data_IF_920367985417
#
_entry.id   IF_920367985417
#
_cell.length_a   1.000
_cell.length_b   1.000
_cell.length_c   1.000
_cell.angle_alpha   90.00
_cell.angle_beta   90.00
_cell.angle_gamma   90.00
#
_symmetry.space_group_name_H-M   'P 1'
#
loop_
_entity.id
_entity.type
_entity.pdbx_description
1 polymer ?
#
# COMPACT_ATOMS: atom_id res chain seq x y z
N UNK A 1 6.68 65.83 71.48
CA UNK A 1 5.16 66.55 71.31
C UNK A 1 4.90 66.53 69.20
N UNK A 2 4.10 66.01 68.37
CA UNK A 2 2.61 65.62 69.00
C UNK A 2 2.04 65.32 67.88
N UNK A 3 1.24 64.43 67.87
CA UNK A 3 -0.34 64.38 67.10
C UNK A 3 -0.24 64.36 65.47
N UNK A 4 -0.88 63.31 64.72
CA UNK A 4 -0.99 62.86 63.26
C UNK A 4 -2.29 63.42 62.74
N UNK A 5 -3.10 63.54 61.97
CA UNK A 5 -3.14 62.28 60.65
C UNK A 5 -3.38 62.14 59.39
N UNK A 6 -3.26 61.31 58.76
CA UNK A 6 -3.68 61.17 57.55
C UNK A 6 -4.21 61.36 55.93
N UNK A 7 -4.14 61.40 54.97
CA UNK A 7 -4.51 60.96 53.27
C UNK A 7 -3.83 59.79 52.81
N UNK A 8 -5.06 59.00 52.36
CA UNK A 8 -4.19 58.22 51.07
C UNK A 8 -4.32 58.65 49.82
N UNK A 9 -4.00 58.15 48.69
CA UNK A 9 -4.21 58.13 47.67
C UNK A 9 -2.54 57.24 46.55
N UNK A 10 -3.66 56.70 45.75
CA UNK A 10 -3.12 56.21 45.20
C UNK A 10 -2.66 56.39 43.64
N UNK A 11 -1.82 56.19 43.31
CA UNK A 11 -1.48 56.78 42.15
C UNK A 11 -0.89 55.57 40.68
N UNK A 12 -2.36 54.81 40.19
CA UNK A 12 -1.58 53.95 39.09
C UNK A 12 -1.33 54.67 37.79
N UNK A 13 -0.09 54.21 37.18
CA UNK A 13 0.25 55.09 35.77
C UNK A 13 -0.59 53.96 34.83
N UNK A 14 -1.22 55.05 33.99
CA UNK A 14 -1.80 54.29 32.79
C UNK A 14 -1.00 54.61 31.07
N UNK A 15 -0.76 53.66 30.57
CA UNK A 15 -0.16 53.55 29.15
C UNK A 15 -1.14 53.46 28.10
N UNK A 16 -1.18 54.22 26.81
CA UNK A 16 -2.44 53.63 26.19
C UNK A 16 -2.32 52.67 24.90
N UNK A 17 -2.86 52.44 24.53
CA UNK A 17 -3.48 51.30 23.58
C UNK A 17 -2.90 51.67 21.88
N UNK A 18 -2.68 51.01 21.42
CA UNK A 18 -2.28 50.17 19.96
C UNK A 18 -3.06 51.07 18.42
N UNK A 19 -1.98 51.21 18.12
CA UNK A 19 -2.20 51.75 16.10
C UNK A 19 -1.98 50.18 15.38
N UNK A 20 -3.49 50.70 14.32
CA UNK A 20 -3.36 49.67 13.29
C UNK A 20 -2.75 49.46 12.22
N UNK A 21 -3.13 48.18 11.20
CA UNK A 21 -3.52 47.98 10.20
C UNK A 21 -2.72 46.73 9.49
N UNK A 22 -2.99 45.80 8.54
CA UNK A 22 -4.39 45.59 8.29
C UNK A 22 -4.84 43.91 7.85
N UNK A 23 -5.77 43.29 8.04
CA UNK A 23 -6.54 42.52 6.49
C UNK A 23 -5.96 41.62 6.14
N UNK A 24 -6.85 40.24 6.67
CA UNK A 24 -7.62 39.08 5.80
C UNK A 24 -8.75 38.80 6.26
N UNK A 25 -9.94 39.22 5.71
CA UNK A 25 -10.93 39.13 5.63
C UNK A 25 -11.05 38.02 5.05
N UNK A 26 -12.20 37.03 5.55
CA UNK A 26 -12.49 35.64 5.18
C UNK A 26 -13.37 35.29 5.75
N UNK A 27 -15.00 35.58 5.73
CA UNK A 27 -16.01 34.43 6.03
C UNK A 27 -16.28 34.04 6.44
N UNK A 28 -16.40 34.08 7.72
CA UNK A 28 -18.04 32.86 8.72
C UNK A 28 -19.05 33.45 8.42
N UNK A 29 -20.09 32.65 7.78
CA UNK A 29 -21.90 32.64 7.32
C UNK A 29 -22.12 31.93 9.00
N UNK A 30 -22.83 32.93 9.18
CA UNK A 30 -24.18 32.68 10.24
C UNK A 30 -24.91 31.63 10.37
N UNK A 31 -25.66 30.71 11.01
CA UNK A 31 -27.03 30.34 11.07
C UNK A 31 -27.22 30.38 12.71
N UNK A 32 -28.07 31.61 12.81
CA UNK A 32 -28.70 31.18 14.42
C UNK A 32 -29.97 30.41 14.12
N UNK A 33 -30.52 30.16 15.19
CA UNK A 33 -31.77 29.74 15.53
C UNK A 33 -32.52 28.16 15.67
N UNK A 34 -32.32 27.55 16.21
CA UNK A 34 -33.46 27.19 16.83
C UNK A 34 -33.55 26.03 17.79
N UNK A 35 -33.78 26.29 18.96
CA UNK A 35 -34.08 25.35 20.17
C UNK A 35 -35.41 25.05 20.15
N UNK A 36 -36.08 23.85 19.99
CA UNK A 36 -37.23 22.97 20.47
C UNK A 36 -36.85 21.78 20.97
N UNK A 37 -37.01 21.89 22.16
CA UNK A 37 -37.13 20.57 23.10
C UNK A 37 -38.14 20.36 22.81
N UNK A 38 -38.43 18.83 23.04
CA UNK A 38 -39.81 17.53 22.61
C UNK A 38 -38.93 16.58 23.65
N UNK A 39 -39.94 15.85 24.06
CA UNK A 39 -39.85 14.83 24.79
C UNK A 39 -39.25 12.96 24.15
N UNK A 40 -38.95 12.23 25.15
CA UNK A 40 -38.44 10.62 25.40
C UNK A 40 -39.46 10.28 25.40
N UNK A 41 -39.80 9.68 24.37
CA UNK A 41 -41.00 8.18 24.17
C UNK A 41 -40.34 6.76 23.38
N UNK A 42 -40.10 5.88 24.25
CA UNK A 42 -39.60 4.46 22.91
C UNK A 42 -40.77 4.23 22.49
N UNK A 43 -40.83 2.94 21.69
CA UNK A 43 -40.54 1.62 21.85
C UNK A 43 -39.19 0.61 21.08
N UNK A 44 -39.22 -0.39 22.03
CA UNK A 44 -38.62 -1.64 21.94
C UNK A 44 -39.01 -2.15 20.50
N UNK A 45 -37.04 -2.83 20.20
CA UNK A 45 -37.57 -4.27 19.23
C UNK A 45 -36.18 -4.60 19.71
N UNK A 46 -35.67 -5.75 20.90
CA UNK A 46 -36.29 -7.18 20.27
C UNK A 46 -34.63 -7.47 19.51
N UNK A 47 -33.22 -7.98 19.86
CA UNK A 47 -32.67 -9.75 19.89
C UNK A 47 -32.04 -9.78 18.87
N UNK A 48 -30.59 -9.58 19.09
CA UNK A 48 -30.07 -11.22 18.42
C UNK A 48 -28.54 -10.81 18.41
N UNK A 49 -27.91 -10.89 19.49
CA UNK A 49 -26.08 -11.51 19.32
C UNK A 49 -25.99 -12.57 19.04
N UNK A 50 -25.25 -12.72 18.37
CA UNK A 50 -24.47 -14.08 17.34
C UNK A 50 -22.79 -13.81 18.25
N UNK A 51 -22.89 -14.70 19.11
CA UNK A 51 -21.49 -15.59 19.59
C UNK A 51 -20.83 -16.06 18.48
N UNK A 52 -19.98 -15.22 18.31
CA UNK A 52 -18.66 -15.78 16.86
C UNK A 52 -17.80 -15.89 17.99
N UNK A 53 -17.49 -17.36 18.55
CA UNK A 53 -16.39 -17.99 18.97
C UNK A 53 -14.99 -17.95 18.11
N UNK A 54 -14.12 -17.07 17.96
CA UNK A 54 -13.06 -17.04 17.24
C UNK A 54 -12.34 -18.28 17.46
N UNK A 55 -12.34 -19.75 16.77
CA UNK A 55 -11.17 -20.81 16.71
C UNK A 55 -10.69 -20.81 16.15
N UNK A 56 -9.31 -19.59 16.03
CA UNK A 56 -8.21 -19.59 15.02
C UNK A 56 -7.20 -20.29 16.40
N UNK A 57 -6.11 -21.42 15.59
CA UNK A 57 -5.42 -21.96 16.31
C UNK A 57 -4.17 -21.09 16.77
N UNK A 58 -3.10 -21.52 17.62
CA UNK A 58 -2.24 -20.54 18.17
C UNK A 58 -1.25 -21.00 16.93
N UNK A 59 -0.81 -19.63 16.60
CA UNK A 59 0.23 -19.57 15.80
C UNK A 59 1.84 -20.24 15.89
N UNK A 60 2.19 -21.70 16.54
CA UNK A 60 3.08 -22.29 17.31
C UNK A 60 3.63 -23.19 16.25
N UNK A 61 1.89 -23.87 15.39
CA UNK A 61 2.65 -25.00 14.71
C UNK A 61 3.18 -24.89 12.82
N UNK A 62 3.39 -23.77 12.41
CA UNK A 62 3.79 -23.56 11.15
C UNK A 62 5.24 -24.20 11.02
N UNK A 63 5.53 -24.83 10.25
CA UNK A 63 7.04 -25.34 9.46
C UNK A 63 8.03 -24.22 9.20
N UNK A 64 9.19 -24.14 9.80
CA UNK A 64 10.05 -22.67 9.22
C UNK A 64 10.12 -22.71 7.04
N UNK A 65 9.74 -21.81 7.12
CA UNK A 65 9.89 -21.58 5.37
C UNK A 65 11.18 -21.98 5.09
N UNK A 66 10.80 -22.50 3.86
CA UNK A 66 12.48 -22.33 3.13
C UNK A 66 12.76 -21.43 2.48
N UNK A 67 14.39 -21.12 2.26
CA UNK A 67 15.14 -19.78 2.78
C UNK A 67 15.09 -20.00 1.24
N UNK A 68 15.10 -18.57 0.66
CA UNK A 68 15.13 -17.96 -0.53
C UNK A 68 16.97 -17.87 -0.97
N UNK A 69 17.06 -18.65 -1.62
CA UNK A 69 18.86 -18.83 -2.41
C UNK A 69 18.35 -18.51 -3.90
N UNK A 70 18.97 -17.52 -4.67
CA UNK A 70 18.76 -17.10 -6.23
C UNK A 70 19.31 -18.18 -6.48
N UNK A 71 18.99 -18.76 -8.17
CA UNK A 71 19.76 -19.48 -8.92
C UNK A 71 20.74 -18.61 -9.62
N UNK A 72 21.61 -19.61 -10.13
CA UNK A 72 22.82 -18.35 -10.41
C UNK A 72 22.41 -18.50 -12.04
N UNK A 73 22.86 -17.15 -12.16
CA UNK A 73 22.61 -16.67 -13.49
C UNK A 73 23.70 -17.52 -14.98
N UNK A 74 22.86 -17.63 -16.27
CA UNK A 74 23.67 -18.11 -17.25
C UNK A 74 24.89 -17.46 -17.98
N UNK A 75 25.76 -18.37 -18.43
CA UNK A 75 27.02 -17.80 -18.88
C UNK A 75 26.89 -16.63 -20.20
N UNK A 76 27.37 -15.64 -20.31
CA UNK A 76 27.18 -14.47 -21.64
C UNK A 76 28.06 -14.87 -22.55
N UNK A 77 27.10 -15.26 -23.55
CA UNK A 77 27.80 -15.54 -25.39
C UNK A 77 28.74 -14.42 -25.80
N UNK A 78 29.43 -15.16 -26.25
CA UNK A 78 30.88 -14.11 -26.40
C UNK A 78 30.40 -13.84 -28.09
N UNK A 79 30.93 -12.48 -28.53
CA UNK A 79 30.58 -12.08 -30.01
C UNK A 79 31.90 -13.15 -31.39
N UNK A 80 30.82 -13.05 -32.08
CA UNK A 80 31.62 -13.57 -33.62
C UNK A 80 30.78 -12.12 -34.31
N UNK A 81 31.97 -11.93 -35.20
CA UNK A 81 31.88 -10.44 -36.02
C UNK A 81 32.30 -11.48 -37.13
N UNK A 82 31.44 -10.63 -38.61
CA UNK A 82 31.24 -10.71 -39.46
C UNK A 82 30.43 -9.17 -40.41
N UNK A 83 31.26 -9.30 -41.66
CA UNK A 83 31.27 -7.31 -41.93
C UNK A 83 30.13 -7.89 -43.41
N UNK A 84 29.70 -6.21 -43.27
CA UNK A 84 28.22 -6.07 -43.99
C UNK A 84 28.60 -6.15 -45.78
N UNK A 85 27.37 -6.03 -46.32
CA UNK A 85 27.52 -5.91 -47.85
C UNK A 85 26.17 -4.32 -48.09
N UNK A 86 26.45 -3.70 -48.11
CA UNK A 86 25.94 -1.92 -48.56
C UNK A 86 24.77 -2.50 -50.01
N UNK A 87 23.86 -1.14 -49.96
CA UNK A 87 22.25 -1.58 -50.27
C UNK A 87 22.51 -0.92 -51.95
N UNK A 88 21.56 -1.37 -52.86
CA UNK A 88 21.10 -0.75 -53.84
C UNK A 88 19.81 -1.29 -54.57
N UNK A 89 18.70 -0.43 -54.55
CA UNK A 89 17.16 0.06 -55.64
C UNK A 89 16.96 -0.99 -56.67
N UNK A 90 15.41 -0.84 -56.51
CA UNK A 90 14.58 -0.67 -57.74
C UNK A 90 14.50 -0.64 -59.23
N UNK A 91 14.17 -1.51 -60.01
CA UNK A 91 13.49 -1.00 -61.36
C UNK A 91 13.21 -1.78 -62.36
N UNK A 92 12.38 -2.35 -62.72
CA UNK A 92 11.32 -2.52 -64.14
C UNK A 92 11.74 -3.76 -65.25
N UNK A 93 10.82 -4.12 -66.00
CA UNK A 93 10.45 -4.49 -66.64
C UNK A 93 10.82 -5.48 -67.82
N UNK A 94 10.43 -6.26 -68.71
CA UNK A 94 10.38 -6.56 -70.21
C UNK A 94 11.19 -7.41 -70.55
N UNK A 95 10.57 -8.98 -70.78
CA UNK A 95 10.48 -9.28 -72.10
C UNK A 95 11.60 -10.18 -73.23
N UNK A 96 11.43 -11.01 -73.25
CA UNK A 96 12.01 -11.94 -74.54
C UNK A 96 11.11 -13.18 -74.74
N UNK A 97 11.11 -13.63 -76.29
CA UNK A 97 10.09 -14.61 -76.72
C UNK A 97 10.85 -15.66 -77.28
N UNK A 98 10.69 -16.50 -78.44
CA UNK A 98 10.88 -17.12 -79.08
C UNK A 98 11.36 -18.68 -78.71
N UNK A 99 10.75 -19.58 -79.10
CA UNK A 99 10.03 -20.53 -80.34
C UNK A 99 11.25 -21.95 -80.31
N UNK A 100 11.07 -22.91 -81.37
CA UNK A 100 10.52 -24.37 -81.38
C UNK A 100 11.80 -25.88 -81.63
N UNK A 101 11.40 -26.42 -81.04
CA UNK A 101 12.30 -27.64 -82.55
C UNK A 101 11.16 -29.33 -81.89
N UNK A 102 10.60 -29.11 -83.62
CA UNK A 102 10.65 -29.85 -84.89
C UNK A 102 10.77 -31.64 -84.26
N UNK A 103 9.79 -32.20 -85.54
CA UNK A 103 9.93 -33.61 -85.38
C UNK A 103 10.97 -34.06 -86.46
N UNK A 104 10.93 -35.51 -86.99
CA UNK A 104 11.47 -35.66 -88.14
C UNK A 104 11.23 -37.17 -88.40
N UNK A 105 10.14 -37.18 -89.39
CA UNK A 105 9.64 -38.71 -90.51
C UNK A 105 11.03 -38.97 -91.50
N UNK A 106 11.11 -39.85 -92.22
CA UNK A 106 9.82 -40.06 -92.83
C UNK A 106 10.24 -41.88 -93.06
N UNK A 107 8.74 -42.27 -94.22
CA UNK A 107 7.89 -43.67 -94.68
C UNK A 107 9.17 -44.53 -95.47
N UNK A 108 8.85 -46.08 -95.54
CA UNK A 108 8.44 -46.78 -97.02
C UNK A 108 8.43 -47.55 -96.87
N UNK A 109 7.71 -49.31 -97.31
CA UNK A 109 6.93 -48.64 -98.68
C UNK A 109 5.52 -49.53 -98.46
N UNK A 110 4.78 -50.12 -99.64
CA UNK A 110 3.34 -50.85 -100.20
C UNK A 110 4.26 -51.86 -100.75
N UNK A 111 3.43 -53.07 -101.69
CA UNK A 111 1.91 -53.37 -101.29
C UNK A 111 1.83 -55.13 -101.35
N UNK A 112 0.44 -55.46 -100.47
CA UNK A 112 -0.56 -56.66 -100.94
C UNK A 112 0.26 -57.74 -101.58
N UNK A 113 0.08 -59.14 -101.25
CA UNK A 113 -1.82 -59.52 -101.52
C UNK A 113 -2.24 -61.05 -100.10
N UNK A 114 -3.43 -61.10 -100.38
CA UNK A 114 -4.66 -61.52 -100.17
C UNK A 114 -3.99 -63.32 -99.82
N UNK A 115 -4.65 -63.91 -98.73
CA UNK A 115 -5.39 -65.40 -98.71
C UNK A 115 -5.79 -65.53 -97.62
N UNK A 116 -7.04 -65.37 -96.88
CA UNK A 116 -7.90 -66.32 -97.18
C UNK A 116 -8.26 -67.60 -96.27
N UNK A 117 -8.12 -67.86 -95.08
CA UNK A 117 -9.47 -68.99 -94.78
C UNK A 117 -9.73 -68.84 -93.12
N UNK A 118 -11.39 -69.16 -93.01
CA UNK A 118 -11.34 -69.28 -91.98
C UNK A 118 -11.44 -70.28 -90.59
N UNK A 119 -11.92 -69.49 -89.72
CA UNK A 119 -13.00 -69.99 -88.52
C UNK A 119 -12.76 -69.27 -87.37
N UNK A 120 -14.11 -68.29 -87.26
CA UNK A 120 -15.47 -69.18 -86.97
C UNK A 120 -15.80 -70.03 -85.39
N UNK A 121 -15.97 -68.89 -84.60
CA UNK A 121 -16.30 -69.04 -83.27
C UNK A 121 -15.61 -69.12 -82.11
N UNK A 122 -15.97 -68.12 -81.44
CA UNK A 122 -15.78 -67.82 -79.75
C UNK A 122 -14.89 -66.97 -79.45
N UNK A 123 -15.30 -65.18 -79.97
CA UNK A 123 -14.41 -64.15 -79.43
C UNK A 123 -15.36 -62.85 -79.76
N UNK A 124 -16.88 -62.86 -79.29
CA UNK A 124 -17.44 -61.45 -79.00
C UNK A 124 -17.76 -61.19 -77.67
N UNK A 125 -17.93 -62.26 -76.77
CA UNK A 125 -18.38 -61.99 -75.25
C UNK A 125 -17.47 -61.71 -74.16
N UNK A 126 -15.96 -61.62 -74.53
CA UNK A 126 -15.03 -61.60 -73.44
C UNK A 126 -14.81 -59.85 -73.38
N UNK A 127 -14.57 -59.03 -74.40
CA UNK A 127 -14.40 -57.63 -74.53
C UNK A 127 -15.50 -56.97 -74.13
N UNK A 128 -16.61 -56.91 -74.17
CA UNK A 128 -17.58 -56.40 -73.65
C UNK A 128 -17.98 -56.32 -71.50
N UNK A 129 -17.15 -57.73 -71.68
CA UNK A 129 -16.88 -58.25 -69.82
C UNK A 129 -15.93 -56.99 -69.72
N UNK A 130 -14.53 -57.17 -70.18
CA UNK A 130 -13.70 -56.38 -70.06
C UNK A 130 -13.80 -54.61 -70.11
N UNK A 131 -14.68 -54.21 -70.88
CA UNK A 131 -14.65 -52.58 -70.94
C UNK A 131 -16.00 -53.01 -69.93
N UNK A 132 -16.84 -53.25 -69.45
CA UNK A 132 -17.96 -53.29 -68.25
C UNK A 132 -16.92 -52.95 -66.98
N UNK A 133 -15.53 -53.38 -66.62
CA UNK A 133 -14.52 -53.99 -65.68
C UNK A 133 -14.14 -52.56 -65.74
N UNK A 134 -13.06 -52.19 -66.50
CA UNK A 134 -12.44 -50.79 -67.08
C UNK A 134 -13.46 -49.61 -66.31
N UNK A 135 -14.70 -49.75 -67.55
CA UNK A 135 -15.49 -48.90 -67.00
C UNK A 135 -15.91 -48.65 -65.44
N UNK A 136 -15.91 -49.89 -64.61
CA UNK A 136 -16.06 -49.99 -63.05
C UNK A 136 -15.14 -49.45 -62.55
N UNK A 137 -14.18 -49.77 -62.53
CA UNK A 137 -12.17 -49.23 -62.06
C UNK A 137 -12.69 -47.81 -62.35
N UNK A 138 -13.08 -46.78 -63.95
CA UNK A 138 -12.80 -45.77 -63.72
C UNK A 138 -13.56 -45.12 -62.56
N UNK A 139 -14.78 -45.69 -62.02
CA UNK A 139 -16.38 -45.25 -61.79
C UNK A 139 -15.56 -45.35 -60.02
N UNK A 140 -15.06 -46.07 -59.65
CA UNK A 140 -14.66 -46.39 -58.64
C UNK A 140 -13.50 -45.71 -58.08
N UNK A 141 -12.45 -45.49 -59.05
CA UNK A 141 -11.60 -44.36 -58.99
C UNK A 141 -11.85 -42.65 -58.86
N UNK A 142 -13.16 -42.32 -59.30
CA UNK A 142 -13.74 -41.14 -59.18
C UNK A 142 -14.12 -40.85 -58.31
N UNK A 143 -15.17 -42.34 -57.83
CA UNK A 143 -15.71 -42.07 -56.29
C UNK A 143 -14.69 -42.26 -55.48
N UNK A 144 -13.26 -43.06 -55.35
CA UNK A 144 -12.58 -42.34 -53.99
C UNK A 144 -11.81 -40.83 -54.75
N UNK A 145 -11.80 -40.41 -55.59
CA UNK A 145 -11.20 -39.78 -55.50
C UNK A 145 -11.69 -38.08 -55.06
N UNK A 146 -13.62 -38.30 -55.82
CA UNK A 146 -14.45 -37.23 -55.25
C UNK A 146 -14.65 -37.63 -53.60
N UNK A 147 -14.65 -39.01 -52.91
CA UNK A 147 -14.47 -39.22 -51.35
C UNK A 147 -13.37 -38.32 -50.44
N UNK A 148 -12.46 -38.51 -51.27
CA UNK A 148 -10.66 -38.26 -50.82
C UNK A 148 -10.97 -36.46 -50.71
N UNK A 149 -11.40 -35.49 -51.72
CA UNK A 149 -11.48 -34.42 -52.04
C UNK A 149 -12.11 -33.79 -50.82
N UNK A 150 -13.68 -34.96 -50.66
CA UNK A 150 -14.68 -34.70 -49.56
C UNK A 150 -13.82 -34.40 -48.13
N UNK A 151 -13.40 -35.07 -47.72
CA UNK A 151 -12.32 -35.47 -46.87
C UNK A 151 -11.87 -34.42 -46.37
N UNK A 152 -10.80 -34.14 -47.23
CA UNK A 152 -10.13 -32.66 -47.36
C UNK A 152 -10.07 -31.87 -47.08
N UNK A 153 -11.90 -31.01 -47.52
CA UNK A 153 -12.50 -30.05 -47.20
C UNK A 153 -12.91 -29.66 -46.06
N UNK A 154 -13.11 -30.90 -45.84
CA UNK A 154 -14.11 -30.94 -44.44
C UNK A 154 -12.78 -31.03 -43.44
N UNK A 155 -11.89 -31.43 -43.24
CA UNK A 155 -10.25 -31.04 -42.76
C UNK A 155 -10.35 -29.60 -42.59
N UNK A 156 -10.39 -29.08 -43.98
CA UNK A 156 -9.36 -27.63 -44.07
C UNK A 156 -10.93 -26.77 -43.18
N UNK A 157 -11.61 -26.87 -43.34
CA UNK A 157 -13.32 -25.82 -42.86
C UNK A 157 -12.99 -26.25 -41.26
N UNK A 158 -13.02 -27.80 -40.48
CA UNK A 158 -12.95 -27.43 -39.06
C UNK A 158 -11.08 -26.43 -39.08
N UNK A 159 -10.44 -27.14 -39.58
CA UNK A 159 -8.91 -25.84 -39.16
C UNK A 159 -9.04 -24.40 -39.47
N UNK A 160 -9.94 -24.02 -40.45
CA UNK A 160 -10.70 -22.52 -40.77
C UNK A 160 -11.30 -22.34 -39.33
N UNK A 161 -12.28 -22.93 -39.19
CA UNK A 161 -12.78 -22.24 -37.61
C UNK A 161 -12.08 -22.22 -36.62
N UNK A 162 -11.38 -23.39 -36.62
CA UNK A 162 -10.39 -22.71 -35.57
C UNK A 162 -9.41 -21.75 -35.53
N UNK A 163 -8.76 -21.46 -36.18
CA UNK A 163 -8.02 -20.14 -36.60
C UNK A 163 -9.00 -19.32 -36.73
N UNK A 164 -9.92 -18.72 -36.86
CA UNK A 164 -11.08 -18.12 -36.58
C UNK A 164 -11.07 -17.67 -35.38
N UNK A 165 -11.62 -18.84 -34.35
CA UNK A 165 -11.54 -18.54 -33.34
C UNK A 165 -10.44 -17.58 -32.24
N UNK A 166 -9.16 -18.30 -32.94
CA UNK A 166 -8.07 -17.51 -32.27
C UNK A 166 -7.79 -16.18 -33.06
N UNK A 167 -8.32 -15.80 -34.46
CA UNK A 167 -8.51 -14.43 -34.64
C UNK A 167 -8.81 -13.19 -33.75
N UNK A 168 -10.81 -14.03 -33.15
CA UNK A 168 -11.63 -13.26 -32.98
C UNK A 168 -11.01 -12.94 -31.34
N UNK A 169 -10.20 -14.40 -30.62
CA UNK A 169 -9.67 -14.05 -29.01
C UNK A 169 -8.49 -13.10 -29.08
N UNK A 170 -7.90 -12.94 -30.63
CA UNK A 170 -6.58 -12.02 -30.23
C UNK A 170 -6.88 -10.99 -31.12
N UNK A 171 -7.74 -10.61 -31.43
CA UNK A 171 -8.66 -8.81 -31.69
C UNK A 171 -9.13 -8.38 -30.23
N UNK A 172 -9.71 -9.52 -29.62
CA UNK A 172 -10.44 -9.13 -28.27
C UNK A 172 -9.51 -8.76 -27.25
N UNK A 173 -8.07 -9.64 -27.17
CA UNK A 173 -7.49 -9.34 -26.01
C UNK A 173 -6.27 -8.07 -26.81
N UNK A 174 -6.23 -7.62 -27.87
CA UNK A 174 -5.93 -6.41 -28.47
C UNK A 174 -6.96 -5.44 -28.34
N UNK A 175 -8.16 -5.31 -28.69
CA UNK A 175 -9.14 -4.50 -27.73
C UNK A 175 -8.86 -3.85 -26.86
N UNK A 176 -8.62 -5.22 -25.51
CA UNK A 176 -8.52 -4.56 -24.72
C UNK A 176 -7.42 -3.86 -23.66
N UNK A 177 -6.03 -4.41 -24.30
CA UNK A 177 -4.78 -3.87 -24.09
C UNK A 177 -4.45 -2.49 -24.96
N UNK A 178 -4.95 -2.48 -25.84
CA UNK A 178 -4.47 -1.37 -26.61
C UNK A 178 -5.94 -0.51 -27.21
N UNK A 179 -6.77 -0.85 -26.66
CA UNK A 179 -8.27 0.30 -27.23
C UNK A 179 -8.15 1.01 -25.80
N UNK A 180 -9.42 1.73 -26.17
CA UNK A 180 -10.06 2.76 -25.17
C UNK A 180 -9.82 1.84 -23.30
N UNK A 181 -10.53 1.24 -23.51
CA UNK A 181 -10.86 0.51 -22.18
C UNK A 181 -9.39 -0.20 -21.53
N UNK A 182 -8.64 -0.49 -22.02
CA UNK A 182 -7.28 -0.57 -21.49
C UNK A 182 -6.83 0.14 -20.90
N UNK A 183 -6.69 1.48 -22.00
CA UNK A 183 -6.03 3.12 -21.66
C UNK A 183 -6.96 3.57 -20.57
N UNK A 184 -7.82 3.39 -20.21
CA UNK A 184 -8.81 4.10 -19.57
C UNK A 184 -8.87 3.49 -17.82
N UNK A 185 -8.38 1.99 -18.16
CA UNK A 185 -7.55 1.29 -16.86
C UNK A 185 -6.26 1.42 -16.36
N UNK A 186 -5.49 1.61 -17.66
CA UNK A 186 -4.14 2.53 -16.84
C UNK A 186 -4.82 3.11 -16.66
N UNK A 187 -4.85 4.69 -16.92
CA UNK A 187 -5.62 6.06 -16.49
C UNK A 187 -6.31 5.42 -15.15
N UNK A 188 -6.89 4.77 -14.89
CA UNK A 188 -7.18 4.29 -13.47
C UNK A 188 -6.71 3.89 -12.40
N UNK A 189 -5.93 3.30 -12.99
CA UNK A 189 -4.68 2.91 -12.39
C UNK A 189 -3.03 4.01 -11.72
N UNK A 190 -3.11 4.70 -12.92
CA UNK A 190 -2.51 5.87 -12.40
C UNK A 190 -2.75 6.89 -11.37
N UNK A 191 -4.09 6.96 -11.55
CA UNK A 191 -5.06 8.41 -10.79
C UNK A 191 -4.57 7.56 -9.28
N UNK A 192 -5.26 6.31 -9.30
CA UNK A 192 -5.14 5.32 -8.14
C UNK A 192 -3.76 5.68 -7.38
N UNK A 193 -2.81 4.86 -8.14
CA UNK A 193 -1.42 5.08 -7.16
C UNK A 193 -0.95 6.77 -6.78
N UNK A 194 -1.33 7.89 -7.78
CA UNK A 194 -1.09 9.35 -7.58
C UNK A 194 -1.90 9.67 -6.23
N UNK A 195 -2.86 8.86 -6.26
CA UNK A 195 -4.11 9.25 -4.88
C UNK A 195 -3.21 8.61 -3.35
N UNK A 196 -3.10 7.67 -3.94
CA UNK A 196 -2.36 6.71 -2.82
C UNK A 196 -0.85 7.46 -2.18
N UNK A 197 -0.10 7.88 -3.29
CA UNK A 197 1.16 8.78 -3.03
C UNK A 197 0.88 10.13 -2.51
N UNK A 198 -0.31 10.71 -2.90
CA UNK A 198 -0.60 12.32 -2.24
C UNK A 198 -0.57 11.79 -0.85
N UNK A 199 -1.71 10.87 -0.58
CA UNK A 199 -2.33 10.57 0.67
C UNK A 199 -1.03 10.41 1.79
N UNK A 200 -0.22 9.46 1.41
CA UNK A 200 0.56 9.02 2.08
C UNK A 200 1.87 10.03 2.40
N UNK A 201 1.90 11.06 1.22
CA UNK A 201 3.00 12.25 1.18
C UNK A 201 2.01 13.15 1.98
N UNK A 202 1.07 13.35 2.68
CA UNK A 202 -0.02 14.10 3.58
C UNK A 202 0.51 13.96 5.12
N UNK A 203 0.28 12.05 5.23
CA UNK A 203 0.93 11.56 6.46
C UNK A 203 2.51 12.02 6.95
N UNK A 204 2.93 12.00 5.54
CA UNK A 204 4.24 12.28 6.21
C UNK A 204 4.91 13.94 6.14
N UNK A 205 3.78 14.50 5.45
CA UNK A 205 3.70 15.99 5.98
C UNK A 205 3.38 16.54 7.26
N UNK A 206 2.34 15.66 8.43
CA UNK A 206 1.62 15.79 8.85
C UNK A 206 3.09 15.36 10.09
N UNK A 207 3.39 14.05 10.12
CA UNK A 207 5.16 13.48 10.69
C UNK A 207 5.87 15.06 10.51
N UNK A 208 5.85 16.25 9.74
CA UNK A 208 6.80 16.67 9.29
C UNK A 208 6.73 17.74 10.08
N UNK A 209 5.60 18.52 9.92
CA UNK A 209 5.13 19.60 9.68
C UNK A 209 5.50 20.30 11.21
N UNK A 210 6.30 19.46 12.10
CA UNK A 210 7.01 20.28 13.44
C UNK A 210 8.31 20.10 12.99
N UNK A 211 8.86 20.70 11.71
CA UNK A 211 10.06 21.44 11.48
C UNK A 211 10.90 22.19 12.49
N UNK A 212 9.79 23.20 13.49
CA UNK A 212 10.58 23.86 14.26
C UNK A 212 9.68 23.26 15.97
N UNK A 213 10.04 22.20 16.54
CA UNK A 213 9.81 21.64 17.84
C UNK A 213 10.14 23.21 18.55
N UNK A 214 9.51 23.90 19.42
CA UNK A 214 9.27 25.20 20.25
C UNK A 214 9.16 24.83 20.84
N UNK A 215 9.32 25.26 22.27
CA UNK A 215 9.21 25.19 23.60
C UNK A 215 9.36 26.75 24.26
N UNK A 216 8.20 27.10 24.98
CA UNK A 216 7.73 28.21 25.80
C UNK A 216 8.97 28.56 26.23
N UNK A 217 9.48 29.78 26.89
CA UNK A 217 10.63 30.03 27.83
C UNK A 217 10.96 29.99 28.95
N UNK A 218 11.82 28.80 29.28
CA UNK A 218 11.95 28.54 30.62
C UNK A 218 11.62 27.14 30.56
N UNK A 219 11.46 26.52 29.30
CA UNK A 219 11.27 25.01 29.16
C UNK A 219 12.14 24.30 28.70
N UNK A 220 12.44 23.04 28.71
CA UNK A 220 13.80 22.36 28.19
C UNK A 220 13.37 21.32 27.19
N UNK A 221 13.80 21.47 26.19
CA UNK A 221 13.03 20.71 24.75
C UNK A 221 13.89 19.04 25.06
N UNK A 222 13.47 17.55 24.66
CA UNK A 222 13.64 16.56 25.13
C UNK A 222 12.81 15.50 24.47
N UNK A 223 13.50 15.22 23.30
CA UNK A 223 12.35 14.33 22.36
C UNK A 223 10.87 13.97 21.66
N UNK A 224 11.03 15.51 21.20
CA UNK A 224 9.78 16.08 21.09
C UNK A 224 8.42 16.48 22.20
N UNK A 225 8.85 16.89 23.32
CA UNK A 225 8.23 17.11 24.41
C UNK A 225 9.33 18.20 24.86
N UNK A 226 8.58 19.68 25.99
CA UNK A 226 8.84 20.42 26.74
C UNK A 226 9.05 19.90 27.73
N UNK A 227 9.80 19.99 28.92
CA UNK A 227 9.88 20.12 30.65
C UNK A 227 10.26 21.53 31.23
N UNK A 228 8.94 21.53 32.36
CA UNK A 228 9.56 22.73 33.17
C UNK A 228 9.50 22.33 34.70
N UNK A 229 10.39 22.84 34.97
CA UNK A 229 11.88 22.47 36.52
C UNK A 229 11.43 23.78 37.37
N UNK A 230 10.20 23.27 38.60
CA UNK A 230 9.70 24.67 38.62
C UNK A 230 11.53 25.43 39.68
N UNK A 231 10.88 26.09 39.86
CA UNK A 231 11.35 27.37 40.78
C UNK A 231 11.41 27.52 42.64
N UNK A 232 10.37 27.22 42.63
CA UNK A 232 9.48 27.48 44.09
C UNK A 232 9.04 25.58 44.31
N UNK A 233 8.38 25.50 45.81
CA UNK A 233 7.75 24.52 45.97
C UNK A 233 6.56 24.07 46.33
N UNK A 234 5.87 22.85 46.21
CA UNK A 234 4.29 22.66 46.24
C UNK A 234 3.74 21.39 46.68
N UNK A 235 2.63 20.91 47.22
CA UNK A 235 2.01 19.68 47.24
C UNK A 235 2.12 19.21 45.71
N UNK A 236 1.33 17.55 46.00
CA UNK A 236 1.68 17.15 44.64
C UNK A 236 0.39 17.75 43.67
N UNK A 237 -0.67 18.17 44.35
CA UNK A 237 -2.14 18.42 44.16
C UNK A 237 -2.08 19.74 43.44
N UNK A 238 -1.44 20.56 43.75
CA UNK A 238 -1.78 22.28 43.72
C UNK A 238 -0.05 22.16 42.24
N UNK A 239 0.95 21.21 42.42
CA UNK A 239 1.96 21.03 41.20
C UNK A 239 1.42 20.53 39.58
N UNK A 240 0.28 19.38 40.12
CA UNK A 240 -0.42 18.87 39.28
C UNK A 240 -1.32 19.84 38.78
N UNK A 241 -2.03 20.51 39.04
CA UNK A 241 -3.06 21.69 38.97
C UNK A 241 -1.97 22.99 38.16
N UNK A 242 -1.12 23.46 38.18
CA UNK A 242 0.03 24.42 37.98
C UNK A 242 0.36 23.91 36.62
N UNK A 243 0.57 22.59 36.45
CA UNK A 243 1.13 21.70 35.17
C UNK A 243 -0.26 21.65 34.60
N UNK A 244 -1.63 21.61 34.74
CA UNK A 244 -3.19 21.83 33.51
C UNK A 244 -3.13 22.99 33.07
N UNK A 245 -3.18 23.98 34.19
CA UNK A 245 -3.30 25.45 33.97
C UNK A 245 -2.05 26.02 32.94
N UNK A 246 -0.74 25.51 32.65
CA UNK A 246 -0.21 25.27 31.86
C UNK A 246 0.34 24.66 30.23
N UNK A 247 -0.87 24.32 30.46
CA UNK A 247 -1.51 22.73 28.81
C UNK A 247 -0.58 22.21 29.02
N UNK A 248 0.00 21.56 30.09
CA UNK A 248 0.96 20.50 30.97
C UNK A 248 0.35 19.34 32.04
N UNK A 249 1.09 18.43 32.13
CA UNK A 249 0.39 17.41 32.94
C UNK A 249 2.21 17.58 33.60
N UNK A 250 1.73 17.22 35.25
CA UNK A 250 3.23 16.22 35.84
C UNK A 250 3.80 15.12 34.92
N UNK A 251 5.03 15.25 35.04
CA UNK A 251 6.22 14.19 34.30
C UNK A 251 5.51 13.40 34.42
N UNK A 252 5.41 12.01 33.12
CA UNK A 252 5.59 10.68 32.72
C UNK A 252 6.74 10.25 31.86
N UNK A 253 7.16 8.94 33.07
CA UNK A 253 8.31 8.97 32.32
C UNK A 253 8.01 7.36 31.44
N UNK A 254 8.25 7.45 30.49
CA UNK A 254 7.83 6.81 29.48
C UNK A 254 8.80 5.70 29.03
N UNK A 255 10.18 6.13 29.08
CA UNK A 255 11.45 5.33 28.61
C UNK A 255 12.81 5.61 29.52
N UNK A 256 13.68 5.07 29.56
CA UNK A 256 15.16 4.85 30.10
C UNK A 256 15.54 6.19 30.07
N UNK A 257 16.03 6.50 28.33
CA UNK A 257 15.97 7.84 28.00
C UNK A 257 15.63 9.21 28.32
N UNK A 258 14.54 9.41 28.55
CA UNK A 258 13.33 10.60 29.51
C UNK A 258 13.96 10.21 30.96
N UNK A 259 13.63 9.03 31.58
CA UNK A 259 14.50 9.09 33.02
C UNK A 259 16.19 9.59 33.00
N UNK A 260 17.21 9.18 32.28
CA UNK A 260 18.22 10.26 32.27
C UNK A 260 18.13 11.35 32.07
N UNK A 261 17.63 11.99 31.00
CA UNK A 261 17.33 13.50 30.60
C UNK A 261 16.96 14.63 32.00
N UNK A 262 15.51 13.63 32.69
CA UNK A 262 15.07 14.41 33.37
C UNK A 262 16.15 14.10 34.33
N UNK A 263 16.47 12.79 34.88
CA UNK A 263 17.47 13.23 36.19
C UNK A 263 18.96 13.95 36.11
N UNK A 264 19.05 14.10 34.69
CA UNK A 264 20.24 15.02 34.79
C UNK A 264 20.08 16.70 34.55
N UNK A 265 19.19 16.85 33.99
CA UNK A 265 19.00 18.45 34.07
C UNK A 265 17.98 18.81 35.32
N UNK A 266 17.99 17.93 36.20
CA UNK A 266 17.50 18.18 37.43
C UNK A 266 18.61 19.08 38.19
N UNK A 267 20.03 18.53 38.24
CA UNK A 267 21.76 19.44 38.17
C UNK A 267 21.48 20.27 39.41
N UNK A 268 20.67 19.51 40.56
CA UNK A 268 20.71 20.12 42.20
C UNK A 268 20.60 18.98 42.81
N UNK A 269 20.83 19.79 44.52
CA UNK A 269 20.05 18.70 45.25
C UNK A 269 18.84 18.33 45.75
N UNK A 270 18.19 18.83 44.49
CA UNK A 270 16.10 19.26 44.80
C UNK A 270 15.81 18.21 45.04
N UNK A 271 14.46 18.00 45.41
CA UNK A 271 13.38 16.95 44.84
C UNK A 271 12.09 17.14 44.13
N UNK A 272 11.92 16.52 43.13
CA UNK A 272 10.98 16.78 42.44
C UNK A 272 9.78 15.84 42.34
N UNK A 273 8.62 15.99 41.92
CA UNK A 273 7.30 15.15 42.08
C UNK A 273 7.07 15.03 40.44
N UNK A 274 6.97 13.58 40.57
CA UNK A 274 6.60 13.33 39.26
C UNK A 274 5.25 13.22 39.16
N UNK A 275 4.53 12.45 38.04
CA UNK A 275 2.94 12.28 37.70
C UNK A 275 2.83 10.57 37.95
N UNK A 276 3.30 10.07 39.23
CA UNK A 276 2.97 8.98 39.61
C UNK A 276 2.78 8.84 41.08
N UNK A 277 1.72 8.11 41.04
CA UNK A 277 0.70 7.84 42.57
C UNK A 277 0.41 6.65 42.43
N UNK A 278 -0.44 6.09 43.84
CA UNK A 278 -1.01 4.96 44.02
C UNK A 278 -2.04 5.42 44.93
N UNK A 279 -2.51 6.67 45.40
CA UNK A 279 -3.83 7.25 46.02
C UNK A 279 -5.05 6.96 45.81
N UNK A 280 -5.05 5.95 44.57
CA UNK A 280 -6.31 5.13 44.40
C UNK A 280 -6.41 3.63 45.49
N UNK A 281 -5.11 3.29 45.25
CA UNK A 281 -5.01 1.54 45.62
C UNK A 281 -3.57 1.34 46.08
N UNK A 282 -3.42 1.58 47.43
CA UNK A 282 -1.89 1.38 47.26
C UNK A 282 -0.96 -0.39 47.01
N UNK A 283 -0.05 0.31 46.71
CA UNK A 283 0.69 -0.62 45.83
C UNK A 283 0.66 -0.82 44.36
N UNK A 284 -0.49 -0.39 43.89
CA UNK A 284 -0.65 0.16 42.26
C UNK A 284 -0.89 1.25 41.86
N UNK A 285 0.90 1.34 41.77
CA UNK A 285 1.20 2.91 41.06
C UNK A 285 0.66 3.06 39.61
N UNK A 286 0.83 4.20 39.26
CA UNK A 286 0.11 4.83 38.18
C UNK A 286 0.58 6.00 37.41
N UNK A 287 0.80 5.97 36.61
CA UNK A 287 0.81 7.59 35.88
C UNK A 287 -0.36 8.27 35.74
N UNK A 288 -0.68 9.48 35.26
CA UNK A 288 -1.54 10.60 35.11
C UNK A 288 -2.06 10.19 33.83
N UNK A 289 -1.81 9.35 32.80
CA UNK A 289 -2.21 8.61 31.23
C UNK A 289 -3.03 7.61 32.01
N UNK A 290 -3.30 6.41 33.33
CA UNK A 290 -3.62 5.56 33.86
C UNK A 290 -2.89 4.45 33.56
N UNK A 291 -1.73 4.63 32.59
CA UNK A 291 -0.63 3.55 32.21
C UNK A 291 0.47 2.93 33.87
N UNK A 292 -0.26 1.69 33.87
CA UNK A 292 1.17 0.99 35.08
C UNK A 292 2.81 1.32 34.54
N UNK A 293 3.51 0.91 35.78
CA UNK A 293 4.92 1.08 35.80
C UNK A 293 5.32 -0.13 35.35
N UNK A 294 6.01 -0.08 34.20
CA UNK A 294 6.91 -0.98 33.31
C UNK A 294 8.22 -1.09 33.58
N UNK A 295 8.47 0.51 34.18
CA UNK A 295 10.46 0.00 34.73
C UNK A 295 10.29 1.02 35.88
N UNK A 296 10.95 0.45 37.07
CA UNK A 296 10.85 1.78 38.03
C UNK A 296 12.91 2.04 38.34
N UNK A 297 12.57 3.37 39.42
CA UNK A 297 14.01 3.61 39.58
C UNK A 297 14.03 4.20 40.67
N UNK A 298 12.83 3.37 42.03
CA UNK A 298 12.96 3.47 43.31
C UNK A 298 14.32 3.40 43.78
N UNK A 299 14.25 4.31 44.91
CA UNK A 299 15.33 3.99 45.52
C UNK A 299 15.91 3.04 46.41
N UNK A 300 16.68 2.26 46.83
CA UNK A 300 16.36 1.31 47.63
C UNK A 300 15.36 1.63 48.77
N UNK A 301 14.82 0.15 48.57
CA UNK A 301 13.80 0.10 50.16
C UNK A 301 12.32 0.98 49.68
N UNK A 302 12.34 1.67 48.32
CA UNK A 302 11.06 2.41 47.90
C UNK A 302 10.16 1.61 47.21
N UNK A 303 8.99 1.78 47.13
CA UNK A 303 8.61 2.40 47.70
C UNK A 303 7.89 2.19 49.29
N UNK A 304 8.60 2.93 50.34
CA UNK A 304 8.22 2.44 51.91
C UNK A 304 6.67 2.65 52.21
N UNK A 305 5.94 3.15 51.92
CA UNK A 305 4.42 3.83 52.03
C UNK A 305 4.71 3.85 53.66
N UNK A 306 6.04 5.06 53.98
CA UNK A 306 6.55 5.74 55.32
C UNK A 306 5.12 6.73 55.74
N UNK A 307 4.26 6.63 56.56
CA UNK A 307 3.02 7.30 56.81
C UNK A 307 1.83 7.68 56.13
N UNK A 308 1.38 6.42 54.88
CA UNK A 308 0.72 6.88 54.06
C UNK A 308 0.91 7.58 52.67
N UNK A 309 2.18 7.36 51.98
CA UNK A 309 3.01 7.93 51.30
C UNK A 309 2.20 7.63 49.81
N UNK A 310 1.43 8.30 49.02
CA UNK A 310 0.85 8.16 47.71
C UNK A 310 1.55 8.76 46.60
N UNK A 311 2.55 9.34 46.59
CA UNK A 311 2.87 10.33 45.28
C UNK A 311 4.36 10.43 45.40
N UNK A 312 4.79 9.76 44.06
CA UNK A 312 6.30 9.45 43.69
C UNK A 312 7.13 10.82 43.30
N UNK A 313 8.13 11.18 43.80
CA UNK A 313 9.20 12.04 43.46
C UNK A 313 10.10 11.60 42.99
N UNK A 314 11.06 12.26 42.46
CA UNK A 314 12.88 12.20 42.21
C UNK A 314 13.84 12.78 43.01
N UNK A 315 14.38 11.71 43.57
CA UNK A 315 15.64 12.68 44.38
C UNK A 315 16.69 12.99 43.67
N UNK A 316 18.03 13.48 44.00
CA UNK A 316 18.52 14.21 43.69
C UNK A 316 19.79 13.29 42.68
N UNK A 317 20.15 12.07 43.19
CA UNK A 317 20.24 10.66 42.07
C UNK A 317 19.49 10.23 40.80
N UNK A 318 18.46 10.43 40.86
CA UNK A 318 17.37 10.22 39.48
C UNK A 318 16.78 8.91 39.95
N UNK A 319 16.88 8.57 41.31
CA UNK A 319 15.85 7.31 42.02
C UNK A 319 14.83 7.92 42.57
N UNK A 320 13.68 7.48 42.58
CA UNK A 320 12.36 7.88 42.99
C UNK A 320 12.06 6.91 44.08
N UNK A 321 11.18 8.26 45.23
CA UNK A 321 10.39 7.74 46.31
C UNK A 321 9.43 8.33 46.87
N UNK A 322 8.46 7.64 46.83
CA UNK A 322 7.00 8.15 47.49
C UNK A 322 6.98 8.86 48.97
N UNK A 323 6.18 9.97 48.55
CA UNK A 323 6.63 10.61 49.82
C UNK A 323 4.88 11.06 50.34
N UNK A 324 4.42 11.67 51.16
CA UNK A 324 3.48 12.05 51.64
C UNK A 324 2.79 13.18 50.70
N UNK A 325 1.45 13.24 50.02
CA UNK A 325 0.85 13.69 49.13
C UNK A 325 1.06 15.58 49.27
N UNK A 326 0.77 16.23 50.55
CA UNK A 326 1.04 16.89 51.39
C UNK A 326 1.75 18.04 51.48
N UNK A 327 2.98 17.16 51.43
CA UNK A 327 4.31 17.46 51.20
C UNK A 327 4.98 18.13 50.27
N UNK A 328 5.64 19.90 50.39
CA UNK A 328 6.12 20.54 49.66
C UNK A 328 7.25 20.51 49.17
N UNK A 329 7.05 19.81 47.77
CA UNK A 329 8.63 19.76 46.86
C UNK A 329 8.39 20.49 45.23
N UNK A 330 9.21 20.51 44.96
CA UNK A 330 9.29 20.91 43.60
C UNK A 330 8.92 20.08 42.86
N UNK A 331 8.41 20.55 41.56
CA UNK A 331 8.02 19.47 40.45
C UNK A 331 7.91 19.55 39.02
N UNK A 332 8.08 18.70 38.43
CA UNK A 332 8.58 18.50 36.84
C UNK A 332 6.69 18.38 35.94
N UNK A 333 6.71 19.65 35.06
CA UNK A 333 5.76 19.29 33.92
C UNK A 333 6.00 19.08 32.90
N UNK A 334 5.64 18.16 32.50
CA UNK A 334 6.19 17.77 30.74
C UNK A 334 4.67 18.01 30.00
N UNK A 335 5.30 18.50 28.44
CA UNK A 335 3.73 18.84 27.18
C UNK A 335 4.96 18.49 25.94
N UNK A 336 3.97 18.18 24.99
CA UNK A 336 4.13 17.88 23.93
C UNK A 336 4.62 19.64 23.11
N UNK A 337 5.70 18.97 22.23
CA UNK A 337 6.20 20.40 21.66
C UNK A 337 4.87 21.28 20.66
N UNK A 338 5.03 22.19 21.06
CA UNK A 338 3.78 22.95 19.54
C UNK A 338 4.51 23.31 18.44
N UNK A 339 3.98 22.43 17.54
CA UNK A 339 4.11 22.81 16.06
C UNK A 339 3.22 24.11 15.46
#
# INVERSE_FOLDING_TARGET
MGWGPGVVRTQVTVFPPWGQRPGCEGQRREWAGLSLAFPLEGPREEDDDDDYENTAPPYKDLPPKPGWTAPPRPPRAGKKTENPPLPCKLLKNTGLNLTPVTCTTPQLATPVPWISQKSGGLRCYQEERLMVYVCLLVVVSLLMGCTGLAVTLIKYREVVEELRMLTFQQMAWRANVTGMAGLAGLKKDIERVRADTNQSLLELRGLLDCTRVTCPEGWLPFQGKCYYFSPSTKSWDEARKFCQENYSHLVIISNFAEQNFVAKAHGSPRVYWLGLNDKNREGDWRWLDGSPITFSFWDPQEPNNLHDEDCASMNKGGTWNDLSCDKTTYWICERKCSC
#
